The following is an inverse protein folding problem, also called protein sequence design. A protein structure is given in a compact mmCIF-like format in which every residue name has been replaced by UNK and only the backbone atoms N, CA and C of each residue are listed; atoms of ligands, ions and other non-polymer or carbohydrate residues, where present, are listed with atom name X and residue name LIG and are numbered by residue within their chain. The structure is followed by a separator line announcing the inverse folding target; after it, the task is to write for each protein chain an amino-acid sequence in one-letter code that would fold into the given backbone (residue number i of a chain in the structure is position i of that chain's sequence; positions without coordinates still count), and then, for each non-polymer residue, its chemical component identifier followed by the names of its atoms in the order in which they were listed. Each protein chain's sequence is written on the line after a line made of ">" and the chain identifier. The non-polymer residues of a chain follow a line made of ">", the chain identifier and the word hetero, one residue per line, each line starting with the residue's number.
data_IF_427304274598
#
_entry.id   IF_427304274598
#
_cell.length_a   1.000
_cell.length_b   1.000
_cell.length_c   1.000
_cell.angle_alpha   90.00
_cell.angle_beta   90.00
_cell.angle_gamma   90.00
#
_symmetry.space_group_name_H-M   'P 1'
#
loop_
_entity.id
_entity.type
_entity.pdbx_description
1 polymer ?
#
# COMPACT_ATOMS: atom_id res chain seq x y z
N UNK A 1 -3.22 -20.48 -4.82
CA UNK A 1 -3.28 -18.63 -3.86
C UNK A 1 -2.00 -18.49 -4.64
N UNK A 2 -1.65 -17.15 -5.27
CA UNK A 2 -0.64 -16.26 -4.99
C UNK A 2 -0.38 -15.59 -4.39
N UNK A 3 1.25 -15.54 -4.20
CA UNK A 3 1.66 -14.63 -3.10
C UNK A 3 1.49 -13.14 -3.89
N UNK A 4 1.52 -11.87 -3.15
CA UNK A 4 1.57 -11.22 -3.37
C UNK A 4 2.90 -10.60 -4.10
N UNK A 5 3.03 -9.81 -5.38
CA UNK A 5 4.14 -9.38 -5.30
C UNK A 5 4.06 -8.03 -5.37
N UNK A 6 5.14 -7.65 -4.60
CA UNK A 6 5.45 -6.55 -3.96
C UNK A 6 5.82 -5.41 -5.15
N UNK A 7 6.67 -6.17 -6.33
CA UNK A 7 6.85 -5.07 -7.14
C UNK A 7 6.21 -4.90 -8.32
N UNK A 8 5.08 -5.66 -8.58
CA UNK A 8 4.35 -6.03 -9.75
C UNK A 8 3.10 -4.70 -8.76
N UNK A 9 2.71 -4.76 -7.26
CA UNK A 9 1.57 -3.89 -6.88
C UNK A 9 2.26 -2.39 -6.57
N UNK A 10 4.03 -1.95 -6.34
CA UNK A 10 4.57 -1.10 -6.66
C UNK A 10 4.15 -0.21 -7.98
N UNK A 11 4.69 -1.26 -8.81
CA UNK A 11 4.40 -0.87 -10.08
C UNK A 11 3.28 -0.35 -10.36
N UNK A 12 2.15 -1.09 -10.46
CA UNK A 12 0.30 -0.18 -10.65
C UNK A 12 0.09 0.82 -9.57
N UNK A 13 0.31 1.02 -8.39
CA UNK A 13 0.50 2.30 -7.85
C UNK A 13 1.39 2.92 -8.61
N UNK A 14 2.45 3.36 -8.93
CA UNK A 14 2.96 4.15 -9.62
C UNK A 14 2.59 4.71 -10.74
N UNK A 15 1.78 3.95 -11.34
CA UNK A 15 0.66 3.95 -12.58
C UNK A 15 -0.40 5.33 -12.37
N UNK A 16 -0.67 5.21 -11.50
CA UNK A 16 -2.22 6.01 -10.85
C UNK A 16 -1.59 7.77 -10.71
N UNK A 17 -2.71 8.20 -11.24
CA UNK A 17 -2.68 10.09 -11.41
C UNK A 17 -2.49 10.22 -9.66
N UNK A 18 -3.08 9.22 -9.04
CA UNK A 18 -3.08 10.22 -7.40
C UNK A 18 -1.78 9.94 -6.71
N UNK A 19 -0.88 8.80 -7.10
CA UNK A 19 0.21 8.51 -6.64
C UNK A 19 1.11 9.68 -6.71
N UNK A 20 2.04 10.35 -5.89
CA UNK A 20 3.05 10.63 -6.31
C UNK A 20 4.72 10.03 -6.56
N UNK A 21 4.71 8.85 -5.65
CA UNK A 21 5.55 8.17 -5.36
C UNK A 21 5.47 7.05 -4.99
N UNK A 22 5.62 5.87 -5.34
CA UNK A 22 5.87 4.48 -4.31
C UNK A 22 6.85 3.78 -4.67
N UNK A 23 7.60 3.58 -3.57
CA UNK A 23 8.83 2.91 -3.26
C UNK A 23 8.79 1.40 -2.03
N UNK A 24 9.62 0.36 -2.52
CA UNK A 24 10.16 -0.44 -1.68
C UNK A 24 10.77 -0.05 -0.44
N UNK A 25 10.36 -0.34 0.85
CA UNK A 25 11.58 -0.25 1.98
C UNK A 25 12.25 -1.37 2.28
N UNK A 26 13.50 -1.51 1.70
CA UNK A 26 14.24 -2.97 2.10
C UNK A 26 14.23 -3.70 2.86
N UNK A 27 14.06 -3.23 4.32
CA UNK A 27 14.07 -3.29 5.59
C UNK A 27 12.52 -4.22 6.24
N UNK A 28 11.65 -3.80 5.51
CA UNK A 28 10.22 -4.68 5.93
C UNK A 28 9.40 -4.68 5.24
N UNK A 29 10.22 -5.32 3.52
CA UNK A 29 9.40 -5.77 2.48
C UNK A 29 7.54 -4.66 3.02
N UNK A 30 8.14 -3.15 2.57
CA UNK A 30 6.70 -2.32 2.94
C UNK A 30 6.76 -1.97 1.70
N UNK A 31 5.96 -1.50 0.46
CA UNK A 31 5.74 -0.46 0.01
C UNK A 31 5.15 0.62 0.16
N UNK A 32 5.80 1.97 0.96
CA UNK A 32 5.57 3.64 0.96
C UNK A 32 5.50 4.02 0.06
N UNK A 33 3.64 4.29 -0.19
CA UNK A 33 3.38 5.09 -1.10
C UNK A 33 3.16 6.60 -0.83
N UNK A 34 3.23 7.51 -1.57
CA UNK A 34 3.02 8.52 -1.47
C UNK A 34 2.09 9.68 -2.12
N UNK A 35 1.01 9.87 -1.53
CA UNK A 35 -0.46 10.11 -2.65
C UNK A 35 -0.07 12.38 -2.89
N UNK A 36 -0.28 11.89 -4.53
CA UNK A 36 -0.40 13.60 -4.55
C UNK A 36 -1.06 14.87 -3.18
N UNK A 37 -1.63 14.31 -2.94
CA UNK A 37 -2.94 14.86 -1.52
C UNK A 37 -1.72 15.40 -0.24
N UNK A 38 -0.55 14.50 -0.12
CA UNK A 38 0.47 14.40 0.77
C UNK A 38 0.63 12.89 2.33
N UNK A 39 -0.79 12.42 1.75
CA UNK A 39 -0.86 11.48 2.39
C UNK A 39 -0.23 9.77 2.50
N UNK A 40 -0.03 9.71 3.19
CA UNK A 40 1.38 8.40 3.06
C UNK A 40 0.28 6.88 3.24
N UNK A 41 0.67 5.80 2.39
CA UNK A 41 0.39 4.60 2.60
C UNK A 41 1.34 3.74 3.03
N UNK A 42 1.73 2.94 4.20
CA UNK A 42 2.36 2.31 3.97
C UNK A 42 2.04 0.62 4.27
N UNK A 43 2.35 0.05 2.99
CA UNK A 43 1.57 -1.37 2.69
C UNK A 43 2.48 -2.42 3.00
N UNK A 44 2.41 -3.82 3.57
CA UNK A 44 2.77 -4.88 4.23
C UNK A 44 2.12 -5.92 3.86
N UNK A 45 2.63 -6.90 3.59
CA UNK A 45 2.01 -8.39 3.25
C UNK A 45 2.83 -9.34 4.43
N UNK A 46 2.15 -10.22 5.39
CA UNK A 46 2.10 -10.86 6.46
C UNK A 46 2.58 -12.26 5.79
N UNK A 47 3.50 -12.66 6.09
CA UNK A 47 3.93 -14.60 5.81
C UNK A 47 2.83 -15.49 6.08
N UNK A 48 2.75 -15.37 7.13
CA UNK A 48 0.86 -15.78 7.44
C UNK A 48 -0.01 -15.95 6.65
N UNK A 49 -0.41 -14.59 5.80
CA UNK A 49 -1.16 -14.50 4.83
C UNK A 49 -0.79 -13.87 3.42
N UNK A 50 0.13 -14.75 2.77
CA UNK A 50 0.86 -13.91 1.75
C UNK A 50 -0.31 -13.56 0.34
N UNK A 51 -1.54 -13.55 1.18
CA UNK A 51 -2.52 -13.07 -0.23
C UNK A 51 -2.95 -11.92 0.58
N UNK A 52 -2.76 -11.10 1.48
CA UNK A 52 -3.72 -10.07 2.26
C UNK A 52 -2.59 -9.45 2.08
N UNK A 53 -2.60 -7.99 1.53
CA UNK A 53 -2.26 -6.46 1.79
C UNK A 53 -2.77 -6.24 3.03
N UNK A 54 -1.95 -5.89 4.36
CA UNK A 54 -2.48 -5.00 5.27
C UNK A 54 -1.64 -3.28 4.80
N UNK A 55 -2.26 -2.63 5.26
CA UNK A 55 -1.83 -1.17 4.89
C UNK A 55 -2.42 -0.01 5.81
N UNK A 56 -1.50 1.16 6.13
CA UNK A 56 -1.89 1.77 7.52
C UNK A 56 -1.73 3.89 6.83
N UNK A 57 -2.44 4.02 6.74
CA UNK A 57 -3.10 5.43 6.36
C UNK A 57 -2.05 6.57 7.00
N UNK A 58 -1.29 7.56 6.80
CA UNK A 58 -0.50 8.55 7.64
C UNK A 58 -1.23 9.94 6.78
N UNK A 59 -1.34 11.06 7.74
CA UNK A 59 -1.92 11.98 7.17
C UNK A 59 -0.17 12.79 6.51
N UNK A 60 0.15 13.01 6.88
CA UNK A 60 2.12 12.86 6.35
C UNK A 60 3.25 11.83 6.54
N UNK A 61 4.58 12.37 5.80
CA UNK A 61 5.72 11.71 6.07
C UNK A 61 5.92 12.01 7.22
N UNK A 62 5.99 13.15 7.49
CA UNK A 62 6.48 13.03 9.49
C UNK A 62 5.52 11.97 9.87
N UNK A 63 4.11 12.11 10.09
CA UNK A 63 3.47 10.70 10.87
C UNK A 63 3.95 9.30 10.77
N UNK A 64 4.15 9.63 9.82
CA UNK A 64 4.70 8.13 9.07
C UNK A 64 5.80 7.69 10.10
N UNK A 65 6.47 8.62 10.34
CA UNK A 65 8.03 8.61 10.89
C UNK A 65 7.80 8.53 12.12
N UNK A 66 6.87 9.29 12.42
CA UNK A 66 6.54 9.24 14.35
C UNK A 66 5.70 7.70 14.60
N UNK A 67 5.05 7.13 13.45
CA UNK A 67 4.23 6.12 13.90
C UNK A 67 3.16 6.39 14.60
N UNK A 68 2.42 8.05 13.90
CA UNK A 68 0.63 8.62 14.54
C UNK A 68 -0.22 8.16 13.33
N UNK A 69 -0.56 6.71 13.12
CA UNK A 69 -1.32 6.39 12.07
C UNK A 69 -2.92 7.49 12.02
N UNK A 70 -3.48 7.98 10.99
CA UNK A 70 -4.70 8.47 11.08
C UNK A 70 -5.55 6.79 10.52
N UNK A 71 -5.35 6.19 10.24
CA UNK A 71 -5.81 4.85 10.16
C UNK A 71 -5.21 3.57 10.15
N UNK A 72 -5.48 2.44 10.63
CA UNK A 72 -4.49 1.43 10.91
C UNK A 72 -5.57 -0.24 10.53
N UNK A 73 -5.11 -0.74 10.10
CA UNK A 73 -5.91 -2.35 10.52
C UNK A 73 -6.63 -2.50 8.76
N UNK A 74 -6.15 -1.83 7.64
CA UNK A 74 -6.87 -2.08 6.64
C UNK A 74 -6.36 -2.88 5.68
N UNK A 75 -7.08 -3.93 5.22
CA UNK A 75 -7.01 -5.21 4.56
C UNK A 75 -7.40 -4.90 2.79
N UNK A 76 -7.00 -5.50 2.05
CA UNK A 76 -7.08 -6.13 0.73
C UNK A 76 -6.69 -7.75 0.71
N UNK A 77 -7.97 -8.24 0.13
CA UNK A 77 -7.10 -10.03 -0.22
C UNK A 77 -7.09 -10.04 -2.09
N UNK A 78 -5.65 -10.36 -1.82
CA UNK A 78 -5.51 -10.60 -3.84
C UNK A 78 -5.56 -11.90 -3.96
N UNK A 79 -7.03 -12.63 -4.01
CA UNK A 79 -7.18 -14.20 -4.58
C UNK A 79 -6.77 -14.07 -5.80
N UNK A 80 -7.06 -13.28 -6.79
CA UNK A 80 -6.39 -13.54 -8.48
C UNK A 80 -5.79 -12.19 -8.97
N UNK A 81 -5.22 -12.58 -10.54
CA UNK A 81 -4.52 -11.45 -11.06
C UNK A 81 -5.49 -10.37 -11.69
N UNK A 82 -6.69 -10.49 -11.20
CA UNK A 82 -7.36 -8.87 -11.45
C UNK A 82 -7.63 -8.43 -10.25
N UNK A 83 -7.08 -9.35 -8.95
CA UNK A 83 -6.85 -8.06 -8.02
C UNK A 83 -5.74 -6.87 -7.41
N UNK A 84 -4.44 -7.02 -8.60
CA UNK A 84 -3.58 -5.89 -8.36
C UNK A 84 -4.19 -4.73 -9.13
N UNK A 85 -5.69 -4.87 -9.88
CA UNK A 85 -5.91 -3.39 -9.86
C UNK A 85 -7.40 -3.02 -9.09
N UNK A 86 -7.70 -3.97 -8.97
CA UNK A 86 -8.88 -3.66 -7.69
C UNK A 86 -8.27 -3.27 -6.06
N UNK A 87 -7.33 -3.83 -6.16
CA UNK A 87 -6.56 -3.67 -4.66
C UNK A 87 -5.97 -2.10 -4.71
N UNK A 88 -5.35 -1.90 -5.90
CA UNK A 88 -5.00 -0.05 -5.59
C UNK A 88 -5.93 0.33 -5.69
N UNK A 89 -7.27 0.00 -6.68
CA UNK A 89 -7.88 1.43 -6.86
C UNK A 89 -9.05 1.40 -5.01
N UNK A 90 -9.33 0.35 -4.25
CA UNK A 90 -9.61 0.44 -3.09
C UNK A 90 -8.66 1.12 -2.24
N UNK A 91 -7.08 0.64 -2.36
CA UNK A 91 -5.88 1.49 -1.66
C UNK A 91 -5.68 3.12 -1.84
N UNK A 92 -5.98 3.80 -3.18
CA UNK A 92 -6.35 5.06 -3.30
C UNK A 92 -7.70 5.62 -2.66
N UNK A 93 -8.66 4.72 -2.79
CA UNK A 93 -10.28 5.11 -2.44
C UNK A 93 -9.87 5.33 -0.88
N UNK A 94 -9.41 4.70 -0.42
CA UNK A 94 -9.44 5.30 1.17
C UNK A 94 -8.28 5.69 1.22
N UNK A 95 -7.29 6.72 0.83
CA UNK A 95 -6.03 7.77 0.89
C UNK A 95 -6.19 8.54 0.29
N UNK A 96 -7.54 8.89 -0.41
CA UNK A 96 -7.57 10.26 -1.16
C UNK A 96 -9.49 10.63 -0.57
#
# INVERSE_FOLDING_TARGET
>A
MQNINLHRLMSKLSTRPEVRTADIVSWEDIIKTVMRNGTVVAIGVQDEYPTVALYTIYASDEDYRHKEPLSEGLHYDFEDDHDYKNGVEAIIKEAC
#
